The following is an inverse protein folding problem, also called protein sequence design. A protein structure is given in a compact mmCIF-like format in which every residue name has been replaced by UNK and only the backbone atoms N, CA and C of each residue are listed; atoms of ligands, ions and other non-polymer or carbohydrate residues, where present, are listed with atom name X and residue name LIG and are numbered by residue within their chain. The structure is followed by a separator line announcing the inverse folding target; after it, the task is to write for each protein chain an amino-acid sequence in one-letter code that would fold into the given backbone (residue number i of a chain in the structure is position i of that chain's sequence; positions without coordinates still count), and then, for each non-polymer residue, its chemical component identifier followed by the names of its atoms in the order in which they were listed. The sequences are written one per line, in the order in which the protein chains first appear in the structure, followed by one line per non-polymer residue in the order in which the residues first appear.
data_IF_460808421205
#
_entry.id   IF_460808421205
#
_cell.length_a   1.000
_cell.length_b   1.000
_cell.length_c   1.000
_cell.angle_alpha   90.00
_cell.angle_beta   90.00
_cell.angle_gamma   90.00
#
_symmetry.space_group_name_H-M   'P 1'
#
loop_
_entity.id
_entity.type
_entity.pdbx_description
1 polymer ?
#
# COMPACT_ATOMS: atom_id res chain seq x y z
N UNK A 1 -6.17 3.68 -28.15
CA UNK A 1 -4.64 3.67 -28.10
C UNK A 1 -4.59 1.89 -27.13
N UNK A 2 -3.42 1.23 -27.69
CA UNK A 2 -3.45 -0.26 -26.48
C UNK A 2 -3.42 0.32 -25.05
N UNK A 3 -3.51 0.41 -23.70
CA UNK A 3 -3.45 0.26 -22.62
C UNK A 3 -2.11 -1.20 -22.25
N UNK A 4 -0.91 -0.72 -21.26
CA UNK A 4 0.22 -2.18 -21.37
C UNK A 4 0.90 -1.92 -19.74
N UNK A 5 0.85 -2.84 -19.53
CA UNK A 5 1.59 -2.96 -17.80
C UNK A 5 3.09 -2.87 -18.79
N UNK A 6 3.53 -1.84 -17.82
CA UNK A 6 4.89 -1.70 -18.22
C UNK A 6 5.87 -3.18 -17.93
N UNK A 7 6.52 -2.67 -18.73
CA UNK A 7 7.12 -4.27 -19.19
C UNK A 7 8.63 -4.53 -17.96
N UNK A 8 8.93 -3.43 -17.38
CA UNK A 8 9.80 -3.51 -15.84
C UNK A 8 9.06 -4.03 -15.05
N UNK A 9 7.95 -4.37 -14.91
CA UNK A 9 7.04 -5.05 -14.04
C UNK A 9 6.14 -6.12 -14.34
N UNK A 10 6.21 -6.34 -15.18
CA UNK A 10 4.81 -7.27 -16.15
C UNK A 10 5.59 -8.67 -15.77
N UNK A 11 6.47 -9.24 -15.09
CA UNK A 11 7.08 -10.44 -14.53
C UNK A 11 6.17 -10.44 -12.93
N UNK A 12 6.67 -9.34 -12.63
CA UNK A 12 6.15 -9.18 -11.07
C UNK A 12 4.81 -8.82 -10.87
N UNK A 13 3.77 -8.83 -11.75
CA UNK A 13 2.16 -8.81 -11.76
C UNK A 13 1.91 -10.12 -12.10
N UNK A 14 2.74 -10.90 -12.90
CA UNK A 14 2.57 -11.97 -13.63
C UNK A 14 2.36 -12.98 -12.12
N UNK A 15 3.83 -12.87 -11.83
CA UNK A 15 3.97 -13.58 -10.13
C UNK A 15 3.25 -13.61 -9.24
N UNK A 16 3.02 -12.02 -9.07
CA UNK A 16 1.81 -11.33 -7.95
C UNK A 16 0.18 -12.59 -8.20
N UNK A 17 -0.28 -12.00 -9.71
CA UNK A 17 -1.20 -13.10 -9.64
C UNK A 17 -1.60 -14.06 -9.54
N UNK A 18 -0.59 -15.34 -9.75
CA UNK A 18 -0.09 -16.20 -9.60
C UNK A 18 -0.31 -16.72 -7.90
N UNK A 19 0.34 -15.97 -7.42
CA UNK A 19 0.49 -15.68 -5.86
C UNK A 19 -0.29 -16.03 -5.00
N UNK A 20 -1.34 -15.01 -5.72
CA UNK A 20 -2.66 -14.97 -4.90
C UNK A 20 -4.08 -15.48 -5.55
N UNK A 21 -3.57 -17.25 -6.51
CA UNK A 21 -4.58 -17.54 -6.77
C UNK A 21 -5.71 -16.98 -8.33
N UNK A 22 -4.95 -15.96 -8.90
CA UNK A 22 -5.82 -15.54 -9.66
C UNK A 22 -5.90 -15.91 -10.99
N UNK A 23 -7.30 -15.75 -11.29
CA UNK A 23 -7.72 -16.79 -12.63
C UNK A 23 -7.29 -15.77 -14.30
N UNK A 24 -6.86 -14.26 -13.75
CA UNK A 24 -6.45 -13.89 -14.78
C UNK A 24 -5.40 -12.96 -14.41
N UNK A 25 -4.13 -12.62 -15.50
CA UNK A 25 -3.20 -11.67 -15.28
C UNK A 25 -3.62 -10.36 -15.95
N UNK A 26 -3.70 -9.03 -15.24
CA UNK A 26 -3.29 -8.66 -14.18
C UNK A 26 -4.33 -9.18 -12.69
N UNK A 27 -3.85 -9.54 -11.62
CA UNK A 27 -5.13 -9.96 -10.27
C UNK A 27 -5.99 -9.04 -10.26
N UNK A 28 -5.71 -7.63 -10.60
CA UNK A 28 -6.71 -6.11 -10.29
C UNK A 28 -7.92 -6.34 -11.14
N UNK A 29 -8.31 -7.30 -11.98
CA UNK A 29 -9.20 -7.54 -12.52
C UNK A 29 -9.45 -8.62 -12.68
N UNK A 30 -9.34 -9.73 -11.78
CA UNK A 30 -10.28 -10.51 -10.99
C UNK A 30 -11.55 -10.43 -10.11
N UNK A 31 -12.64 -11.09 -10.83
CA UNK A 31 -14.00 -10.62 -9.61
C UNK A 31 -13.99 -11.61 -8.59
N UNK A 32 -12.80 -12.38 -8.56
CA UNK A 32 -12.96 -13.37 -7.14
C UNK A 32 -12.69 -12.73 -5.79
N UNK A 33 -13.61 -12.68 -5.48
CA UNK A 33 -13.15 -12.05 -3.16
C UNK A 33 -12.47 -12.59 -2.96
N UNK A 34 -11.37 -11.50 -2.31
CA UNK A 34 -10.14 -11.54 -1.55
C UNK A 34 -8.82 -11.18 -2.56
N UNK A 35 -9.04 -11.61 -3.96
CA UNK A 35 -7.92 -12.26 -4.69
C UNK A 35 -6.94 -10.68 -5.20
N UNK A 36 -7.98 -9.14 -5.41
CA UNK A 36 -7.28 -8.29 -5.69
C UNK A 36 -6.48 -8.38 -4.47
N UNK A 37 -6.81 -8.12 -3.38
CA UNK A 37 -6.19 -7.79 -2.06
C UNK A 37 -4.68 -8.45 -1.85
N UNK A 38 -5.26 -9.86 -1.81
CA UNK A 38 -3.88 -10.47 -1.87
C UNK A 38 -3.05 -10.49 -2.86
N UNK A 39 -3.36 -10.43 -4.03
CA UNK A 39 -2.29 -9.89 -5.10
C UNK A 39 -1.51 -8.54 -4.83
N UNK A 40 -2.44 -7.23 -4.21
CA UNK A 40 -1.59 -5.78 -3.84
C UNK A 40 -0.36 -6.53 -2.44
N UNK A 41 -0.76 -7.54 -1.60
CA UNK A 41 0.25 -7.53 -0.88
C UNK A 41 1.70 -8.45 -1.84
N UNK A 42 0.80 -9.27 -2.23
CA UNK A 42 2.15 -10.14 -3.34
C UNK A 42 3.18 -9.25 -4.09
N UNK A 43 2.08 -8.21 -4.84
CA UNK A 43 2.99 -7.24 -6.22
C UNK A 43 3.67 -6.28 -4.78
N UNK A 44 3.48 -5.80 -3.64
CA UNK A 44 4.07 -5.05 -2.50
C UNK A 44 5.36 -5.67 -1.91
N UNK A 45 5.36 -6.95 -2.17
CA UNK A 45 6.63 -8.06 -1.40
C UNK A 45 7.66 -8.19 -3.22
N UNK A 46 7.10 -8.20 -4.11
CA UNK A 46 8.07 -8.13 -5.16
C UNK A 46 8.03 -6.90 -5.47
N UNK A 47 7.62 -5.88 -5.43
CA UNK A 47 8.41 -4.44 -5.60
C UNK A 47 9.23 -4.26 -4.78
N UNK A 48 9.61 -5.07 -3.32
CA UNK A 48 10.64 -4.92 -2.69
C UNK A 48 12.10 -5.06 -2.62
N UNK A 49 12.63 -4.74 -3.84
CA UNK A 49 14.14 -4.84 -4.41
C UNK A 49 14.96 -4.17 -4.05
N UNK A 50 16.60 -4.28 -3.85
CA UNK A 50 17.78 -3.71 -4.20
C UNK A 50 17.28 -2.43 -5.34
N UNK A 51 16.96 -1.10 -4.97
CA UNK A 51 16.94 -0.29 -5.20
C UNK A 51 15.22 -0.03 -5.78
N UNK A 52 14.09 -0.28 -5.37
CA UNK A 52 13.07 0.10 -5.54
C UNK A 52 12.29 1.40 -5.69
N UNK A 53 12.97 2.32 -5.12
CA UNK A 53 12.96 3.94 -5.04
C UNK A 53 13.53 4.09 -6.81
N UNK A 54 14.57 3.39 -7.27
CA UNK A 54 14.66 3.73 -8.79
C UNK A 54 13.94 3.35 -9.70
N UNK A 55 13.49 2.00 -9.12
CA UNK A 55 12.07 1.29 -10.50
C UNK A 55 11.17 1.84 -10.00
N UNK A 56 10.31 2.47 -8.78
CA UNK A 56 9.27 3.01 -8.77
C UNK A 56 9.02 4.22 -9.39
N UNK A 57 10.21 5.19 -9.50
CA UNK A 57 10.20 6.48 -10.35
C UNK A 57 10.06 6.47 -11.96
N UNK A 58 10.48 5.25 -12.53
CA UNK A 58 10.18 4.76 -13.38
C UNK A 58 8.73 4.23 -14.01
N UNK A 59 7.62 4.28 -13.07
CA UNK A 59 6.12 3.10 -13.11
C UNK A 59 5.11 5.03 -12.96
N UNK A 60 3.82 3.87 -13.58
CA UNK A 60 2.72 4.36 -12.89
C UNK A 60 2.63 4.82 -11.47
N UNK A 61 1.93 5.69 -11.27
CA UNK A 61 1.71 6.06 -9.76
C UNK A 61 1.07 4.61 -8.70
N UNK A 62 0.67 4.01 -9.13
CA UNK A 62 0.16 2.78 -8.65
C UNK A 62 0.61 1.99 -7.95
N UNK A 63 1.82 2.01 -8.70
CA UNK A 63 3.37 0.58 -8.46
C UNK A 63 3.48 1.71 -6.96
N UNK A 64 3.71 2.57 -7.11
CA UNK A 64 4.22 3.27 -5.79
C UNK A 64 2.99 3.15 -4.33
N UNK A 65 2.09 3.50 -5.03
CA UNK A 65 0.93 3.23 -3.71
C UNK A 65 0.77 1.87 -3.40
N UNK A 66 0.40 1.19 -4.34
CA UNK A 66 1.32 -0.50 -3.84
C UNK A 66 2.20 -1.20 -2.81
N UNK A 67 2.84 -0.70 -3.28
CA UNK A 67 4.86 -0.97 -2.77
C UNK A 67 4.43 -0.12 -1.02
N UNK A 68 3.93 1.33 -1.36
CA UNK A 68 4.17 1.77 0.15
C UNK A 68 2.79 1.57 1.13
N UNK A 69 1.84 1.28 0.58
CA UNK A 69 0.17 0.61 1.43
C UNK A 69 0.75 -0.54 2.18
N UNK A 70 0.92 -1.43 0.70
CA UNK A 70 0.81 -3.01 1.78
C UNK A 70 1.93 -3.45 2.30
N UNK A 71 3.67 -2.83 1.99
CA UNK A 71 4.10 -3.28 2.20
C UNK A 71 4.24 -2.90 4.12
N UNK A 72 3.73 -1.03 4.37
CA UNK A 72 3.42 -0.57 5.53
C UNK A 72 2.62 -1.94 6.63
N UNK A 73 1.12 -2.05 5.39
CA UNK A 73 0.31 -2.78 6.33
C UNK A 73 1.13 -3.92 6.73
N UNK A 74 1.63 -4.71 6.00
CA UNK A 74 2.49 -5.93 6.14
C UNK A 74 3.12 -5.86 7.69
N UNK A 75 4.50 -4.83 7.52
CA UNK A 75 5.28 -4.27 8.34
C UNK A 75 4.39 -4.20 9.92
N UNK A 76 3.60 -4.20 9.95
CA UNK A 76 3.08 -3.78 11.18
C UNK A 76 1.62 -4.56 11.61
N UNK A 77 1.39 -6.05 10.93
CA UNK A 77 0.35 -6.81 11.05
C UNK A 77 0.74 -7.29 12.29
N UNK A 78 -0.57 -7.41 13.06
CA UNK A 78 -0.20 -8.03 14.46
C UNK A 78 1.02 -7.90 15.73
N UNK A 79 2.00 -6.65 14.82
CA UNK A 79 2.87 -6.08 15.67
C UNK A 79 2.50 -4.49 16.47
N UNK A 80 1.75 -3.61 15.53
CA UNK A 80 1.62 -2.60 16.25
C UNK A 80 2.09 -1.62 15.45
N UNK A 81 1.91 -0.29 15.76
CA UNK A 81 2.36 0.77 15.03
C UNK A 81 3.94 1.30 15.01
N UNK A 82 4.74 1.16 16.22
CA UNK A 82 5.84 1.20 16.74
C UNK A 82 6.58 0.39 16.03
N UNK A 83 6.66 -1.29 16.40
CA UNK A 83 7.33 -2.39 15.44
C UNK A 83 6.96 -2.34 13.92
N UNK A 84 5.63 -1.58 13.36
CA UNK A 84 5.72 -1.65 12.01
C UNK A 84 6.57 -0.70 11.84
N UNK A 85 6.77 1.06 12.21
CA UNK A 85 7.69 2.05 12.23
C UNK A 85 9.02 1.37 12.15
N UNK A 86 9.63 0.54 13.03
CA UNK A 86 11.00 -0.02 13.05
C UNK A 86 11.29 -1.33 11.99
N UNK A 87 10.54 -1.66 11.28
CA UNK A 87 10.31 -2.93 10.46
C UNK A 87 10.61 -1.88 9.07
N UNK A 88 10.12 -1.32 8.87
CA UNK A 88 9.90 -0.43 7.59
C UNK A 88 10.40 1.02 7.68
N UNK A 89 11.21 1.63 8.50
CA UNK A 89 11.54 2.93 8.72
C UNK A 89 10.35 4.01 8.56
N UNK A 90 10.65 5.51 9.20
CA UNK A 90 9.70 6.35 8.53
C UNK A 90 9.22 6.70 7.37
N UNK A 91 10.60 6.75 6.56
CA UNK A 91 10.18 7.49 5.15
C UNK A 91 9.10 6.39 4.23
N UNK A 92 8.77 4.76 4.39
CA UNK A 92 7.58 4.35 3.55
C UNK A 92 6.65 4.47 4.76
N UNK A 93 6.82 4.68 5.98
CA UNK A 93 5.10 5.61 6.88
C UNK A 93 4.94 6.48 5.87
N UNK A 94 5.72 7.19 5.66
CA UNK A 94 5.09 8.08 5.05
C UNK A 94 4.89 8.51 4.18
N UNK A 95 5.51 7.56 2.81
CA UNK A 95 5.02 7.17 1.79
C UNK A 95 3.79 6.61 1.54
N UNK A 96 3.25 5.55 2.42
CA UNK A 96 1.77 5.12 2.70
C UNK A 96 0.87 6.08 3.17
N UNK A 97 1.11 7.47 4.05
CA UNK A 97 0.21 8.53 4.60
C UNK A 97 0.05 9.24 2.99
N UNK A 98 0.90 9.51 2.11
CA UNK A 98 0.43 9.74 1.07
C UNK A 98 0.12 9.27 0.05
N UNK A 99 -0.06 7.83 -0.20
CA UNK A 99 -0.50 7.03 -0.63
C UNK A 99 -2.09 7.03 -0.35
N UNK A 100 -2.49 6.46 0.64
CA UNK A 100 -3.96 7.05 1.23
C UNK A 100 -4.38 8.41 1.56
N UNK A 101 -3.44 9.70 1.26
CA UNK A 101 -4.51 10.87 0.78
C UNK A 101 -4.96 11.05 -0.90
N UNK A 102 -4.02 10.39 -1.34
CA UNK A 102 -4.15 10.21 -3.05
C UNK A 102 -5.16 8.96 -3.41
N UNK A 103 -5.70 8.09 -2.60
CA UNK A 103 -6.56 7.34 -2.46
C UNK A 103 -7.87 7.49 -1.91
N UNK A 104 -7.49 9.38 -1.52
CA UNK A 104 -9.23 9.63 -1.35
C UNK A 104 -9.38 9.24 0.49
N UNK A 105 -8.53 8.82 0.69
CA UNK A 105 -8.43 8.68 2.64
C UNK A 105 -7.55 9.33 3.22
N UNK A 106 -8.13 10.69 3.55
CA UNK A 106 -7.26 11.60 3.95
C UNK A 106 -7.66 11.84 5.51
N UNK A 107 -8.14 11.25 6.21
CA UNK A 107 -8.50 10.79 7.89
C UNK A 107 -7.12 9.51 7.87
N UNK A 108 -6.87 8.46 7.22
CA UNK A 108 -6.18 7.70 7.59
C UNK A 108 -4.57 8.35 7.43
N UNK A 109 -4.82 9.29 6.36
CA UNK A 109 -3.12 10.04 5.91
C UNK A 109 -3.16 10.59 7.12
N UNK A 110 -3.82 11.34 7.87
CA UNK A 110 -3.54 12.56 8.83
C UNK A 110 -3.54 11.78 10.04
N UNK A 111 -4.15 10.41 10.28
CA UNK A 111 -3.68 9.53 11.66
C UNK A 111 -2.23 9.12 11.74
N UNK A 112 -1.80 8.29 10.34
CA UNK A 112 -0.71 8.09 10.01
C UNK A 112 0.43 9.36 10.44
N UNK A 113 0.04 10.22 9.40
CA UNK A 113 1.12 11.49 10.07
C UNK A 113 1.54 12.05 11.40
N UNK A 114 0.07 11.77 12.23
CA UNK A 114 0.22 12.01 13.85
C UNK A 114 1.20 11.19 14.17
N UNK A 115 0.48 9.86 14.15
CA UNK A 115 1.74 8.82 14.70
C UNK A 115 2.99 8.86 13.98
N UNK A 116 3.30 9.08 13.03
CA UNK A 116 4.83 9.36 12.93
C UNK A 116 5.57 10.46 13.63
N UNK A 117 4.58 11.15 13.22
CA UNK A 117 5.09 12.99 14.35
C UNK A 117 5.27 12.12 16.00
N UNK A 118 5.04 11.17 16.33
CA UNK A 118 4.91 11.18 17.62
C UNK A 118 6.24 10.21 17.55
N UNK A 119 5.82 8.92 16.82
CA UNK A 119 7.46 8.20 16.36
C UNK A 119 8.59 8.96 16.75
N UNK A 120 8.36 10.22 16.42
CA UNK A 120 10.15 10.76 15.78
C UNK A 120 10.03 11.39 17.06
N UNK A 121 9.27 11.56 18.37
CA UNK A 121 9.73 12.43 19.39
C UNK A 121 9.78 11.02 20.40
N UNK A 122 9.06 10.14 20.75
CA UNK A 122 9.23 9.33 21.64
C UNK A 122 9.22 7.95 20.85
N UNK A 123 10.16 7.42 20.22
CA UNK A 123 10.52 6.23 19.52
C UNK A 123 9.99 5.09 20.17
N UNK A 124 10.38 4.95 21.69
CA UNK A 124 10.18 4.11 22.68
C UNK A 124 8.79 3.81 23.22
N UNK A 125 7.92 5.26 23.06
CA UNK A 125 6.70 5.13 23.94
C UNK A 125 5.84 4.34 23.41
N UNK A 126 5.60 3.25 23.08
CA UNK A 126 4.80 2.38 22.30
C UNK A 126 3.35 3.03 22.74
N UNK A 127 2.87 3.36 23.64
CA UNK A 127 1.36 3.75 24.31
C UNK A 127 1.32 5.06 23.50
N UNK A 128 2.55 6.06 23.49
CA UNK A 128 2.05 7.48 22.69
C UNK A 128 2.08 6.92 21.37
N UNK A 129 2.31 6.49 20.47
CA UNK A 129 1.94 6.29 19.53
C UNK A 129 1.26 5.74 19.30
N UNK A 130 0.62 5.00 19.62
CA UNK A 130 -0.82 4.02 19.37
C UNK A 130 -1.78 5.47 20.13
N UNK A 131 -1.23 5.80 20.90
CA UNK A 131 -2.81 6.82 21.08
C UNK A 131 -2.27 7.83 19.78
N UNK A 132 -1.98 8.43 19.63
CA UNK A 132 -1.35 9.16 18.49
C UNK A 132 -2.15 8.54 17.34
N UNK A 133 -2.26 7.32 16.72
CA UNK A 133 -2.84 7.08 15.74
C UNK A 133 -4.37 7.12 16.03
N UNK A 134 -5.06 6.96 17.12
CA UNK A 134 -6.33 6.55 17.51
C UNK A 134 -7.13 7.82 17.85
N UNK A 135 -5.99 9.60 17.99
CA UNK A 135 -6.40 10.47 18.43
C UNK A 135 -7.69 11.57 17.54
N UNK A 136 -7.71 10.47 16.00
CA UNK A 136 -8.21 11.47 15.45
C UNK A 136 -9.65 9.98 15.00
N UNK A 137 -11.12 10.95 14.91
CA UNK A 137 -11.95 10.47 14.71
C UNK A 137 -11.41 9.75 12.51
N UNK A 138 -11.52 8.46 12.83
CA UNK A 138 -10.80 7.94 11.35
C UNK A 138 -11.53 6.78 11.40
N UNK A 139 -12.48 6.47 10.16
CA UNK A 139 -13.48 5.47 9.85
C UNK A 139 -12.43 4.27 9.14
N UNK A 140 -11.63 4.50 8.85
CA UNK A 140 -10.71 3.45 8.51
C UNK A 140 -9.51 3.04 9.00
N UNK A 141 -9.97 3.22 11.06
CA UNK A 141 -8.97 3.06 11.90
C UNK A 141 -8.63 1.13 11.76
N UNK A 142 -9.77 0.58 11.58
CA UNK A 142 -9.89 -0.98 11.42
C UNK A 142 -9.24 -1.58 9.85
N UNK A 143 -8.55 -2.58 9.67
CA UNK A 143 -7.82 -3.34 8.43
C UNK A 143 -9.57 -3.61 7.67
N UNK A 144 -10.33 -4.36 8.16
CA UNK A 144 -11.84 -4.56 7.31
C UNK A 144 -12.23 -3.57 7.12
N UNK A 145 -11.91 -1.99 7.57
CA UNK A 145 -12.58 -0.91 6.88
C UNK A 145 -12.00 -0.01 6.01
N UNK A 146 -10.55 -0.48 6.27
CA UNK A 146 -9.72 0.43 5.63
C UNK A 146 -8.98 -0.48 4.31
N UNK A 147 -8.79 -1.39 4.30
CA UNK A 147 -8.08 -2.50 3.06
C UNK A 147 -9.21 -2.63 1.77
N UNK A 148 -10.67 -3.05 1.84
CA UNK A 148 -11.41 -3.02 0.97
C UNK A 148 -11.79 -1.99 -0.01
N UNK A 149 -12.23 -0.69 0.71
CA UNK A 149 -12.36 0.25 -0.10
C UNK A 149 -11.38 0.66 -0.73
N UNK A 150 -9.71 0.33 -0.23
CA UNK A 150 -8.90 1.10 -0.99
C UNK A 150 -8.37 0.02 -2.16
N UNK A 151 -8.66 -1.15 -1.88
CA UNK A 151 -8.52 -2.73 -3.57
C UNK A 151 -9.57 -1.98 -3.95
N UNK A 152 -10.96 -1.60 -3.86
CA UNK A 152 -11.76 -1.18 -4.62
C UNK A 152 -10.77 -0.44 -5.66
N UNK A 153 -10.67 1.26 -4.87
CA UNK A 153 -10.33 2.02 -5.92
C UNK A 153 -9.14 1.87 -6.45
N UNK A 154 -8.39 1.29 -6.14
CA UNK A 154 -7.20 0.61 -7.02
C UNK A 154 -7.35 0.21 -7.81
N UNK A 155 -8.63 -0.54 -8.07
CA UNK A 155 -9.13 -1.74 -9.33
C UNK A 155 -9.58 -0.73 -10.41
N UNK A 156 -11.11 -0.18 -9.74
CA UNK A 156 -11.49 0.71 -10.39
C UNK A 156 -11.02 1.89 -11.14
N UNK A 157 -10.24 2.33 -11.34
CA UNK A 157 -8.88 3.13 -11.23
C UNK A 157 -7.49 3.15 -12.30
N UNK A 158 -7.60 1.10 -12.26
CA UNK A 158 -6.21 0.72 -12.95
C UNK A 158 -5.90 1.28 -14.15
N UNK A 159 -6.24 1.78 -14.99
CA UNK A 159 -6.66 2.57 -16.19
C UNK A 159 -5.37 3.93 -16.01
N UNK A 160 -5.38 4.50 -14.74
CA UNK A 160 -4.91 5.14 -14.37
C UNK A 160 -3.43 4.77 -13.36
N UNK A 161 -3.76 4.21 -12.69
CA UNK A 161 -2.75 3.82 -11.74
C UNK A 161 -1.68 2.67 -12.07
N UNK A 162 -1.70 1.81 -13.16
CA UNK A 162 -0.95 0.45 -12.97
C UNK A 162 -0.66 0.35 -14.92
N UNK A 163 -1.21 1.05 -15.82
CA UNK A 163 -0.83 1.11 -17.60
C UNK A 163 -0.39 2.40 -17.73
N UNK A 164 0.25 2.22 -19.02
CA UNK A 164 0.73 3.09 -19.87
C UNK A 164 0.44 3.28 -21.08
N UNK A 165 0.06 4.60 -21.90
CA UNK A 165 -0.23 4.55 -23.47
C UNK A 165 1.00 3.80 -24.32
N UNK A 166 0.64 2.83 -24.99
CA UNK A 166 1.88 2.17 -25.90
C UNK A 166 1.76 2.87 -27.58
#
# INVERSE_FOLDING_TARGET
MARIIPPLVLEMVEEASDSAGSDVSPFWQSDSEGTPEEGMYQLASKLDVENAEQLLAQLPPGYTMVYSIFLWEASRAGEGFKTGTDNSGPALVQAAANAYAEAGMPEEAAALERMLAQYVQTPQDYQLIEAAYEALDNPYKDDWERIPPLVRHLCENADRYFYVEA
#
